data_IF_493759866308
#
_entry.id   IF_493759866308
#
_cell.length_a   1.000
_cell.length_b   1.000
_cell.length_c   1.000
_cell.angle_alpha   90.00
_cell.angle_beta   90.00
_cell.angle_gamma   90.00
#
_symmetry.space_group_name_H-M   'P 1'
#
loop_
_entity.id
_entity.type
_entity.pdbx_description
1 polymer ?
#
# COMPACT_ATOMS: atom_id res chain seq x y z
N UNK A 1 17.04 -27.08 32.86
CA UNK A 1 16.91 -26.02 31.60
C UNK A 1 16.59 -25.01 32.53
N UNK A 2 17.56 -23.99 32.49
CA UNK A 2 17.23 -22.76 33.18
C UNK A 2 16.45 -21.63 32.41
N UNK A 3 14.94 -21.11 32.91
CA UNK A 3 14.45 -20.31 31.93
C UNK A 3 15.27 -19.21 31.71
N UNK A 4 15.76 -18.86 30.63
CA UNK A 4 16.18 -17.25 30.18
C UNK A 4 15.46 -16.19 30.28
N UNK A 5 15.77 -15.46 31.84
CA UNK A 5 14.77 -14.29 31.53
C UNK A 5 15.65 -12.93 31.14
N UNK A 6 15.54 -12.63 29.82
CA UNK A 6 16.20 -11.45 29.73
C UNK A 6 15.41 -9.97 30.73
N UNK A 7 16.74 -9.49 30.94
CA UNK A 7 16.76 -8.81 31.87
C UNK A 7 16.32 -7.15 31.42
N UNK A 8 14.52 -7.24 31.62
CA UNK A 8 14.41 -5.82 31.22
C UNK A 8 12.98 -6.05 32.62
N UNK A 9 12.79 -4.38 32.46
CA UNK A 9 11.50 -4.11 33.45
C UNK A 9 10.36 -3.28 32.86
N UNK A 10 9.48 -4.14 32.83
CA UNK A 10 8.07 -3.36 31.93
C UNK A 10 7.64 -2.19 32.93
N UNK A 11 7.77 -0.72 31.84
CA UNK A 11 7.56 0.12 32.31
C UNK A 11 6.21 1.25 32.10
N UNK A 12 6.14 1.99 32.36
CA UNK A 12 5.11 3.16 31.89
C UNK A 12 5.15 3.13 30.06
N UNK A 13 6.34 4.13 29.87
CA UNK A 13 6.64 4.13 28.58
C UNK A 13 6.85 2.86 27.41
N UNK A 14 6.84 1.67 27.79
CA UNK A 14 6.53 0.68 26.82
C UNK A 14 5.40 0.23 27.01
N UNK A 15 4.35 -0.06 28.06
CA UNK A 15 3.14 -0.02 28.24
C UNK A 15 1.93 1.13 27.16
N UNK A 16 2.94 2.18 27.47
CA UNK A 16 1.86 3.26 26.62
C UNK A 16 2.58 3.12 25.18
N UNK A 17 3.70 2.48 24.69
CA UNK A 17 3.56 2.27 23.37
C UNK A 17 2.68 1.36 22.81
N UNK A 18 2.93 0.23 23.79
CA UNK A 18 2.52 -1.01 23.21
C UNK A 18 1.01 -0.57 22.68
N UNK A 19 0.09 0.21 23.77
CA UNK A 19 -1.67 0.32 23.55
C UNK A 19 -1.39 1.80 22.42
N UNK A 20 -0.84 2.30 22.37
CA UNK A 20 -0.42 2.90 20.46
C UNK A 20 -0.30 2.12 20.11
N UNK A 21 0.38 1.20 19.56
CA UNK A 21 0.62 -0.08 18.07
C UNK A 21 -0.71 -0.80 18.46
N UNK A 22 -1.39 -1.07 19.61
CA UNK A 22 -2.78 -1.54 19.44
C UNK A 22 -3.62 -0.49 18.75
N UNK A 23 -3.65 0.40 19.34
CA UNK A 23 -4.83 1.10 18.48
C UNK A 23 -4.51 1.42 16.65
N UNK A 24 -3.35 1.60 16.69
CA UNK A 24 -2.67 2.01 15.34
C UNK A 24 -2.85 0.82 14.42
N UNK A 25 -2.82 -0.62 14.90
CA UNK A 25 -3.35 -1.93 14.50
C UNK A 25 -4.51 -2.08 13.99
N UNK A 26 -5.44 -1.24 14.89
CA UNK A 26 -6.72 -1.13 15.14
C UNK A 26 -7.40 -0.55 13.65
N UNK A 27 -6.50 0.97 13.39
CA UNK A 27 -6.66 1.74 12.34
C UNK A 27 -6.14 1.14 11.16
N UNK A 28 -5.33 0.44 11.03
CA UNK A 28 -4.45 0.19 9.91
C UNK A 28 -5.60 -1.15 9.68
N UNK A 29 -6.26 -2.06 10.15
CA UNK A 29 -6.94 -3.10 10.29
C UNK A 29 -8.27 -2.91 9.44
N UNK A 30 -8.91 -1.28 9.92
CA UNK A 30 -10.08 -1.19 9.17
C UNK A 30 -9.57 -0.40 8.14
N UNK A 31 -8.64 0.20 7.64
CA UNK A 31 -8.35 0.95 6.63
C UNK A 31 -7.86 0.15 5.76
N UNK A 32 -7.54 -0.95 5.88
CA UNK A 32 -7.47 -2.41 5.13
C UNK A 32 -8.64 -3.19 4.93
N UNK A 33 -9.65 -2.98 5.87
CA UNK A 33 -10.80 -3.51 5.45
C UNK A 33 -11.86 -2.90 4.20
N UNK A 34 -11.33 -1.73 4.47
CA UNK A 34 -12.09 -0.75 3.23
C UNK A 34 -12.26 -1.17 1.99
N UNK A 35 -11.16 -1.83 1.35
CA UNK A 35 -11.01 -2.07 0.17
C UNK A 35 -9.26 -1.65 -0.56
N UNK A 36 -8.76 -2.81 -1.33
CA UNK A 36 -7.47 -2.87 -1.69
C UNK A 36 -6.49 -3.19 -0.86
N UNK A 37 -6.29 -4.29 -0.50
CA UNK A 37 -5.02 -4.36 -0.12
C UNK A 37 -3.97 -4.63 -1.12
N UNK A 38 -3.16 -4.02 -1.54
CA UNK A 38 -1.77 -4.18 -2.24
C UNK A 38 -1.23 -5.43 -2.09
N UNK A 39 -1.44 -6.25 -2.02
CA UNK A 39 -0.84 -7.47 -1.78
C UNK A 39 0.38 -8.13 -2.57
N UNK A 40 -0.07 -7.48 -4.03
CA UNK A 40 0.65 -8.30 -4.79
C UNK A 40 2.26 -7.19 -5.58
N UNK A 41 2.55 -6.06 -5.25
CA UNK A 41 3.34 -4.97 -5.56
C UNK A 41 4.39 -4.75 -4.42
N UNK A 42 4.49 -4.94 -3.31
CA UNK A 42 5.56 -5.03 -2.22
C UNK A 42 6.16 -6.07 -1.75
N UNK A 43 5.04 -7.32 -2.23
CA UNK A 43 5.91 -8.30 -1.87
C UNK A 43 7.31 -8.71 -2.40
N UNK A 44 7.64 -8.29 -4.07
CA UNK A 44 9.04 -8.57 -4.38
C UNK A 44 10.26 -7.42 -4.26
N UNK A 45 9.72 -6.28 -3.54
CA UNK A 45 10.84 -5.44 -2.99
C UNK A 45 11.37 -5.45 -1.34
N UNK A 46 10.36 -6.34 -0.70
CA UNK A 46 11.08 -6.60 0.49
C UNK A 46 11.91 -7.95 0.05
N UNK A 47 11.57 -9.24 -0.59
CA UNK A 47 12.53 -9.85 -0.69
C UNK A 47 13.89 -9.57 -1.22
N UNK A 48 14.11 -8.17 -1.98
CA UNK A 48 15.50 -8.23 -2.17
C UNK A 48 16.17 -7.42 -0.58
N UNK A 49 15.54 -7.12 0.45
CA UNK A 49 15.71 -6.31 1.18
C UNK A 49 16.08 -7.47 2.09
N UNK A 50 15.29 -8.44 2.57
CA UNK A 50 15.62 -9.28 3.16
C UNK A 50 16.34 -10.23 3.46
N UNK A 51 17.87 -9.81 2.65
CA UNK A 51 19.24 -10.72 2.81
C UNK A 51 19.78 -10.65 3.37
N UNK A 52 20.20 -9.77 4.37
CA UNK A 52 21.50 -9.72 5.12
C UNK A 52 21.14 -8.77 6.57
N UNK A 53 20.28 -9.18 7.27
CA UNK A 53 20.62 -8.96 8.76
C UNK A 53 19.98 -9.68 9.78
N UNK A 54 20.10 -9.65 10.89
CA UNK A 54 19.76 -10.30 12.13
C UNK A 54 18.28 -10.35 12.39
N UNK A 55 17.87 -8.71 11.44
CA UNK A 55 16.06 -8.50 11.38
C UNK A 55 15.26 -9.58 11.01
N UNK A 56 15.66 -10.34 10.31
CA UNK A 56 14.64 -11.30 9.68
C UNK A 56 13.75 -12.07 10.41
N UNK A 57 14.49 -12.32 11.66
CA UNK A 57 14.02 -13.26 12.98
C UNK A 57 12.98 -12.39 13.94
N UNK A 58 12.89 -10.47 13.40
CA UNK A 58 11.60 -9.62 13.85
C UNK A 58 10.31 -10.13 13.41
N UNK A 59 10.61 -9.93 11.93
CA UNK A 59 9.25 -9.81 11.33
C UNK A 59 8.67 -11.66 10.87
N UNK A 60 9.25 -12.86 11.26
CA UNK A 60 8.46 -13.91 11.42
C UNK A 60 8.19 -13.79 12.80
N UNK A 61 8.73 -13.15 14.21
CA UNK A 61 7.92 -13.53 15.05
C UNK A 61 6.80 -12.57 14.95
N UNK A 62 6.31 -11.87 14.56
CA UNK A 62 5.18 -10.87 14.57
C UNK A 62 4.18 -10.99 13.33
N UNK A 63 4.29 -12.32 12.33
CA UNK A 63 3.66 -12.60 11.37
C UNK A 63 3.12 -13.71 11.83
N UNK A 64 3.59 -14.39 12.71
CA UNK A 64 2.83 -15.46 14.02
C UNK A 64 1.63 -14.88 14.59
N UNK A 65 1.95 -13.87 15.34
CA UNK A 65 1.09 -13.46 16.28
C UNK A 65 0.00 -12.64 15.04
N UNK A 66 -0.12 -12.23 14.44
CA UNK A 66 -0.90 -11.11 13.16
C UNK A 66 -0.50 -11.43 11.75
N UNK A 67 -0.97 -12.40 11.15
CA UNK A 67 -0.46 -12.21 9.61
C UNK A 67 -0.38 -11.09 8.57
N UNK A 68 -1.19 -10.41 9.11
CA UNK A 68 -1.05 -9.18 8.19
C UNK A 68 0.30 -8.53 8.55
N UNK A 69 1.05 -8.60 9.49
CA UNK A 69 2.50 -7.52 9.91
C UNK A 69 3.39 -8.49 9.22
N UNK A 70 2.97 -9.20 8.27
CA UNK A 70 4.36 -9.67 7.14
C UNK A 70 4.55 -8.80 6.47
N UNK A 71 3.35 -7.71 5.96
CA UNK A 71 3.38 -7.28 5.33
C UNK A 71 4.31 -5.58 5.81
N UNK A 72 4.35 -5.26 7.00
CA UNK A 72 4.40 -3.90 7.52
C UNK A 72 6.07 -4.34 7.16
N UNK A 73 6.43 -2.77 6.91
CA UNK A 73 8.17 -2.76 6.05
C UNK A 73 8.32 -2.33 7.55
N UNK A 74 8.72 -3.13 8.50
CA UNK A 74 9.57 -2.64 10.48
C UNK A 74 10.72 -2.63 9.33
N UNK A 75 11.73 -4.01 8.58
CA UNK A 75 12.97 -3.35 8.74
C UNK A 75 13.41 -2.61 7.86
N UNK A 76 12.55 -1.46 6.59
CA UNK A 76 12.70 -1.04 6.19
C UNK A 76 13.39 0.32 7.10
N UNK A 77 12.42 0.60 8.36
CA UNK A 77 12.32 1.73 9.37
C UNK A 77 13.76 1.55 10.33
N UNK A 78 14.02 0.12 10.31
CA UNK A 78 15.01 -0.39 11.29
C UNK A 78 16.26 -0.14 10.34
N UNK A 79 17.05 0.21 9.25
CA UNK A 79 17.49 0.04 8.47
C UNK A 79 17.63 1.59 8.03
N UNK A 80 16.84 2.66 8.26
CA UNK A 80 16.89 3.86 8.04
C UNK A 80 17.61 4.23 9.09
N UNK A 81 17.23 3.51 10.25
CA UNK A 81 17.69 4.07 11.85
C UNK A 81 19.40 3.03 12.44
N UNK A 82 20.03 2.55 10.65
CA UNK A 82 20.75 1.53 11.24
C UNK A 82 21.76 2.21 12.15
N UNK A 83 22.18 3.29 12.72
CA UNK A 83 23.43 3.67 13.45
C UNK A 83 23.09 3.86 15.13
N UNK A 84 21.34 4.01 15.20
CA UNK A 84 20.74 3.92 16.35
C UNK A 84 20.25 2.46 16.71
N UNK A 85 20.06 1.90 15.83
CA UNK A 85 19.38 0.25 16.33
C UNK A 85 20.86 -0.11 16.79
N UNK A 86 22.45 -0.50 15.93
CA UNK A 86 23.42 -1.14 16.79
C UNK A 86 23.81 -0.29 18.13
N UNK A 87 23.64 1.24 17.89
CA UNK A 87 24.31 2.12 19.26
C UNK A 87 23.34 1.36 20.39
N UNK A 88 21.95 1.01 20.49
CA UNK A 88 20.90 1.10 21.71
C UNK A 88 21.32 -0.82 21.95
N UNK A 89 21.63 -1.87 20.64
CA UNK A 89 21.75 -3.01 20.92
C UNK A 89 23.00 -3.31 21.80
N UNK A 90 24.21 -2.05 21.77
CA UNK A 90 25.21 -2.67 22.17
C UNK A 90 25.22 -1.88 23.82
N UNK A 91 24.15 -0.57 23.58
CA UNK A 91 24.19 -0.46 25.33
C UNK A 91 23.44 -1.48 26.21
N UNK A 92 22.64 -1.81 25.26
CA UNK A 92 21.92 -3.34 25.96
C UNK A 92 22.68 -4.23 26.19
N UNK A 93 23.83 -4.69 25.04
CA UNK A 93 24.53 -5.94 25.90
C UNK A 93 25.22 -5.11 27.05
N UNK A 94 25.85 -3.51 26.77
CA UNK A 94 26.83 -3.52 27.80
C UNK A 94 26.43 -3.22 29.19
N UNK A 95 24.99 -3.60 29.37
CA UNK A 95 24.32 -2.79 30.82
C UNK A 95 23.71 -3.84 31.19
N UNK A 96 23.60 -5.07 30.54
CA UNK A 96 22.49 -6.09 30.22
C UNK A 96 21.06 -5.60 30.58
N UNK A 97 20.51 -4.47 30.20
CA UNK A 97 19.73 -4.10 30.12
C UNK A 97 18.91 -3.72 28.75
N UNK A 98 18.35 -4.46 28.35
CA UNK A 98 17.33 -4.93 27.16
C UNK A 98 16.10 -3.57 26.50
N UNK A 99 16.23 -2.83 27.76
CA UNK A 99 14.97 -2.11 28.17
C UNK A 99 15.06 -0.56 26.96
N UNK A 100 16.21 -0.23 26.90
CA UNK A 100 16.49 0.51 25.74
C UNK A 100 16.11 0.45 23.98
N UNK A 101 16.51 -0.96 23.45
CA UNK A 101 16.05 -2.25 22.66
C UNK A 101 15.00 -2.23 22.36
N UNK A 102 13.86 -2.24 23.32
CA UNK A 102 12.67 -2.89 23.24
C UNK A 102 12.33 -1.54 23.25
N UNK A 103 12.21 -0.57 23.70
CA UNK A 103 11.54 1.07 23.31
C UNK A 103 11.90 1.51 21.60
N UNK A 104 13.12 1.04 21.70
CA UNK A 104 13.44 1.33 20.10
C UNK A 104 12.65 0.39 18.96
N UNK A 105 12.58 -0.90 19.08
CA UNK A 105 11.51 -1.73 18.62
C UNK A 105 9.84 -1.14 18.52
N UNK A 106 9.68 -1.06 19.55
CA UNK A 106 8.23 -0.38 19.63
C UNK A 106 8.21 0.79 18.90
N UNK A 107 9.15 1.46 18.67
CA UNK A 107 9.04 2.50 18.31
C UNK A 107 9.31 2.55 16.07
N UNK A 108 9.78 1.62 16.09
CA UNK A 108 10.32 1.10 15.27
C UNK A 108 8.49 0.60 14.54
N UNK A 109 8.21 -0.05 15.08
CA UNK A 109 7.01 -0.85 14.83
C UNK A 109 5.82 0.18 14.54
N UNK A 110 5.17 0.47 15.72
CA UNK A 110 4.30 2.24 15.64
C UNK A 110 4.69 2.81 14.11
N UNK A 111 5.92 3.79 13.90
CA UNK A 111 6.62 4.03 13.05
C UNK A 111 5.91 3.81 11.27
N UNK A 112 6.19 2.14 11.66
CA UNK A 112 6.04 1.95 10.21
C UNK A 112 3.84 1.56 10.34
N UNK A 113 3.43 1.12 11.20
CA UNK A 113 2.47 1.58 11.16
C UNK A 113 1.29 2.55 10.64
N UNK A 114 2.32 3.68 11.22
CA UNK A 114 1.60 5.17 10.94
C UNK A 114 1.89 5.41 9.20
N UNK A 115 3.63 5.11 8.54
CA UNK A 115 3.65 5.11 7.21
C UNK A 115 2.72 4.27 6.17
N UNK A 116 2.34 2.61 6.73
CA UNK A 116 1.32 1.91 6.21
C UNK A 116 0.26 2.64 6.72
N UNK A 117 -0.83 2.90 7.10
CA UNK A 117 -1.64 3.98 7.42
C UNK A 117 -1.84 5.05 5.90
N UNK A 118 -0.66 5.89 6.64
CA UNK A 118 -0.94 6.98 6.12
C UNK A 118 -0.88 6.78 4.00
N UNK A 119 0.52 5.74 3.79
CA UNK A 119 0.04 5.21 2.63
C UNK A 119 -1.47 4.62 2.40
N UNK A 120 -1.99 3.93 2.96
CA UNK A 120 -3.68 4.13 2.91
C UNK A 120 -4.32 5.00 2.24
N UNK A 121 -4.06 5.85 3.43
CA UNK A 121 -5.22 7.86 3.13
C UNK A 121 -4.44 7.94 1.78
N UNK A 122 -3.49 8.44 1.65
CA UNK A 122 -2.97 8.83 0.25
C UNK A 122 -3.89 8.47 -0.80
N UNK A 123 -4.18 6.71 -0.98
CA UNK A 123 -5.02 6.13 -2.03
C UNK A 123 -6.66 6.71 -1.54
N UNK A 124 -6.76 7.26 -0.89
CA UNK A 124 -8.14 7.94 -0.98
C UNK A 124 -8.13 9.30 -1.50
N UNK A 125 -7.19 10.25 -0.83
CA UNK A 125 -6.80 11.43 -1.39
C UNK A 125 -6.02 11.67 -2.92
N UNK A 126 -5.17 10.72 -2.99
CA UNK A 126 -4.91 10.89 -4.61
C UNK A 126 -5.48 9.96 -5.36
N UNK A 127 -6.57 9.43 -5.21
CA UNK A 127 -7.41 8.87 -6.21
C UNK A 127 -7.93 9.10 -6.94
N UNK A 128 -8.38 10.41 -6.71
CA UNK A 128 -8.93 11.09 -8.00
C UNK A 128 -8.44 11.32 -8.64
N UNK A 129 -7.04 11.82 -8.92
CA UNK A 129 -6.10 12.07 -9.74
C UNK A 129 -5.05 10.79 -10.37
N UNK A 130 -4.61 9.68 -9.88
CA UNK A 130 -3.67 8.56 -10.11
C UNK A 130 -4.04 7.31 -10.51
N UNK A 131 -5.17 7.06 -10.31
CA UNK A 131 -5.39 5.72 -10.46
C UNK A 131 -6.16 5.00 -12.08
N UNK A 132 -6.44 6.23 -12.51
CA UNK A 132 -6.65 6.24 -14.12
C UNK A 132 -5.73 5.83 -15.01
N UNK A 133 -4.58 5.62 -14.72
CA UNK A 133 -3.81 5.44 -15.51
C UNK A 133 -2.89 3.57 -15.63
N UNK A 134 -3.82 3.32 -16.18
CA UNK A 134 -3.28 2.18 -17.12
C UNK A 134 -4.24 1.15 -18.08
N UNK A 135 -5.41 0.82 -16.98
CA UNK A 135 -6.18 -0.21 -17.16
C UNK A 135 -7.63 -0.37 -17.37
N UNK A 136 -8.00 0.26 -16.45
CA UNK A 136 -9.39 0.56 -16.26
C UNK A 136 -9.99 1.96 -17.65
N UNK A 137 -9.40 2.75 -18.73
CA UNK A 137 -9.52 3.65 -18.96
C UNK A 137 -10.66 3.31 -20.40
N UNK A 138 -9.78 1.80 -20.61
CA UNK A 138 -10.82 1.33 -22.22
C UNK A 138 -11.74 0.56 -21.57
N UNK A 139 -12.09 0.05 -20.44
CA UNK A 139 -13.16 -0.87 -19.87
C UNK A 139 -14.03 0.31 -19.61
N UNK A 140 -13.99 1.36 -18.99
CA UNK A 140 -14.42 2.33 -18.65
C UNK A 140 -15.88 3.05 -19.99
N UNK A 141 -14.88 2.98 -20.53
CA UNK A 141 -15.36 3.73 -21.89
C UNK A 141 -15.98 2.43 -22.90
N UNK A 142 -15.76 1.48 -22.94
CA UNK A 142 -16.83 0.68 -23.27
C UNK A 142 -18.17 0.67 -22.72
N UNK A 143 -18.06 0.21 -21.17
CA UNK A 143 -19.40 0.31 -20.63
C UNK A 143 -20.34 1.98 -20.94
N UNK A 144 -19.69 2.77 -20.38
CA UNK A 144 -20.38 4.63 -21.24
C UNK A 144 -20.74 4.78 -22.58
N UNK A 145 -20.04 4.11 -23.60
CA UNK A 145 -20.36 3.83 -24.99
C UNK A 145 -21.50 2.95 -25.43
N UNK A 146 -21.73 1.79 -23.92
CA UNK A 146 -22.62 0.51 -24.30
C UNK A 146 -23.87 1.32 -23.96
N UNK A 147 -23.85 2.12 -22.61
CA UNK A 147 -25.19 2.81 -22.33
C UNK A 147 -25.54 4.45 -23.34
N UNK A 148 -24.34 4.61 -24.11
CA UNK A 148 -24.99 6.07 -24.57
C UNK A 148 -24.03 6.22 -25.86
N UNK A 149 -24.31 5.03 -26.85
CA UNK A 149 -24.07 4.84 -28.36
C UNK A 149 -23.77 6.16 -29.17
N UNK A 150 -24.32 7.34 -28.81
CA UNK A 150 -24.33 8.76 -29.46
C UNK A 150 -23.56 9.74 -28.69
N UNK A 151 -22.66 9.39 -27.72
CA UNK A 151 -21.88 10.13 -27.05
C UNK A 151 -20.44 10.65 -28.06
N UNK A 152 -20.12 12.01 -27.84
CA UNK A 152 -18.61 12.47 -28.74
C UNK A 152 -17.71 11.78 -27.97
N UNK A 153 -16.48 12.19 -28.06
CA UNK A 153 -15.16 11.90 -27.35
C UNK A 153 -14.86 12.88 -26.25
N UNK A 154 -15.02 13.48 -26.59
CA UNK A 154 -15.38 14.99 -25.56
C UNK A 154 -16.15 14.86 -24.41
N UNK A 155 -17.24 14.26 -25.22
CA UNK A 155 -18.38 14.32 -23.50
C UNK A 155 -18.14 13.14 -22.81
N UNK A 156 -17.94 12.03 -23.64
CA UNK A 156 -17.21 10.77 -22.67
C UNK A 156 -15.92 11.05 -22.01
N UNK A 157 -15.15 11.75 -22.21
CA UNK A 157 -14.35 12.34 -21.57
C UNK A 157 -14.73 13.11 -20.29
N UNK A 158 -15.29 14.20 -20.09
CA UNK A 158 -16.06 15.33 -19.06
C UNK A 158 -16.69 14.16 -18.11
N UNK A 159 -17.58 12.82 -18.54
CA UNK A 159 -18.18 12.08 -18.29
C UNK A 159 -17.79 11.23 -16.99
N UNK A 160 -16.29 11.03 -17.56
CA UNK A 160 -15.55 10.27 -16.78
C UNK A 160 -14.41 11.09 -15.88
N UNK A 161 -14.23 12.38 -16.13
CA UNK A 161 -13.46 13.21 -15.63
C UNK A 161 -12.15 12.81 -16.33
N UNK A 162 -11.77 12.78 -17.57
CA UNK A 162 -10.21 12.25 -17.90
C UNK A 162 -10.28 13.68 -18.92
N UNK A 163 -8.74 13.46 -19.26
CA UNK A 163 -8.71 14.36 -20.82
C UNK A 163 -8.85 13.86 -22.06
N UNK A 164 -9.41 14.95 -23.07
CA UNK A 164 -9.87 14.35 -23.99
C UNK A 164 -8.95 13.32 -24.98
N UNK A 165 -7.68 13.43 -24.66
CA UNK A 165 -6.52 13.29 -24.99
C UNK A 165 -6.26 11.65 -24.42
N UNK A 166 -6.77 11.50 -23.53
CA UNK A 166 -6.78 10.63 -22.72
C UNK A 166 -7.87 9.10 -23.41
N UNK A 167 -9.21 9.46 -23.32
CA UNK A 167 -10.10 9.09 -24.26
C UNK A 167 -10.18 8.74 -25.74
N UNK A 168 -9.21 9.64 -26.49
CA UNK A 168 -8.96 9.66 -27.48
C UNK A 168 -8.20 8.19 -27.81
N UNK A 169 -6.78 8.41 -27.15
CA UNK A 169 -5.74 7.02 -26.81
C UNK A 169 -6.82 6.00 -26.68
N UNK A 170 -7.42 5.78 -25.71
CA UNK A 170 -8.21 4.63 -25.45
C UNK A 170 -9.24 4.02 -26.25
N UNK A 171 -9.90 4.54 -26.73
CA UNK A 171 -10.76 4.63 -28.33
C UNK A 171 -9.99 4.14 -29.31
N UNK A 172 -8.71 4.76 -29.88
CA UNK A 172 -7.90 4.28 -30.79
C UNK A 172 -7.05 2.98 -29.71
N UNK A 173 -6.90 2.52 -29.07
CA UNK A 173 -6.50 1.34 -28.34
C UNK A 173 -8.02 0.00 -28.81
N UNK A 174 -9.16 0.55 -28.18
CA UNK A 174 -10.26 -0.10 -28.29
C UNK A 174 -10.84 -0.74 -30.10
N UNK A 175 -10.44 0.28 -30.85
CA UNK A 175 -10.66 0.07 -31.89
C UNK A 175 -9.58 -0.76 -32.87
N UNK A 176 -8.19 -0.79 -32.86
CA UNK A 176 -7.38 -1.47 -32.51
C UNK A 176 -7.42 -2.99 -32.41
N UNK A 177 -8.24 -2.89 -30.93
CA UNK A 177 -8.15 -4.12 -30.34
C UNK A 177 -9.81 -5.04 -31.16
N UNK A 178 -10.47 -4.65 -31.75
CA UNK A 178 -11.55 -4.66 -32.66
C UNK A 178 -12.72 -5.29 -31.36
N UNK A 179 -12.90 -4.15 -30.42
CA UNK A 179 -13.95 -4.11 -29.37
C UNK A 179 -15.06 -2.78 -29.82
N UNK A 180 -14.56 -2.14 -30.62
CA UNK A 180 -15.06 -0.81 -30.69
C UNK A 180 -14.90 0.15 -32.13
N UNK A 181 -16.25 -0.09 -32.75
CA UNK A 181 -16.78 0.98 -33.92
C UNK A 181 -17.37 2.03 -33.90
N UNK A 182 -17.09 2.93 -35.04
CA UNK A 182 -17.47 4.22 -34.90
C UNK A 182 -18.29 4.07 -36.42
N UNK A 183 -19.80 3.54 -35.98
CA UNK A 183 -20.81 4.08 -37.13
C UNK A 183 -21.68 5.35 -37.71
N UNK A 184 -21.39 5.44 -39.08
CA UNK A 184 -21.97 6.84 -39.53
C UNK A 184 -21.25 8.06 -39.63
N UNK A 185 -21.86 8.99 -39.76
CA UNK A 185 -20.81 10.37 -39.99
C UNK A 185 -19.89 11.10 -39.08
N UNK A 186 -18.51 11.20 -39.28
CA UNK A 186 -17.69 11.77 -38.31
C UNK A 186 -18.36 13.61 -37.41
N UNK A 187 -19.55 13.52 -37.81
CA UNK A 187 -20.54 14.40 -36.68
C UNK A 187 -22.04 13.99 -35.99
N UNK A 188 -22.27 12.79 -36.10
CA UNK A 188 -23.46 12.21 -36.50
C UNK A 188 -23.37 10.69 -36.31
N UNK A 189 -22.25 9.69 -35.97
CA UNK A 189 -21.78 8.18 -35.89
C UNK A 189 -22.87 8.09 -34.57
N UNK A 190 -22.76 7.09 -34.43
CA UNK A 190 -22.74 6.31 -33.04
C UNK A 190 -21.27 5.50 -32.88
N UNK A 191 -21.12 4.99 -31.54
CA UNK A 191 -19.91 4.28 -31.30
C UNK A 191 -21.15 2.55 -31.06
N UNK A 192 -20.50 1.60 -31.69
CA UNK A 192 -21.18 0.05 -31.86
C UNK A 192 -20.04 -0.68 -30.90
N UNK A 193 -19.75 -1.07 -29.68
CA UNK A 193 -19.39 -1.98 -29.12
C UNK A 193 -19.36 -3.73 -29.39
N UNK A 194 -18.18 -4.27 -30.32
CA UNK A 194 -18.26 -5.68 -30.57
C UNK A 194 -17.93 -6.41 -29.59
N UNK A 195 -18.74 -7.76 -29.58
CA UNK A 195 -18.59 -8.39 -28.33
C UNK A 195 -16.84 -9.23 -28.55
#
# INVERSE_FOLDING_TARGET
MSTYQPPFSLNHAMLSKVADIAELLGQWKQASRAGLVPQLRRGNRIRTIQASLAIEQNTLILSHWQPMLAYLPVETVIKSRQETYYRVLGEADAAADCSGFILFMLDALAEALNQAIESQRHTTTSVENAVKTSVKTPEALLLLLRQHPTLTLSEAANHLGLSVRAIEMASAKLVKAGKLQHIGSKKGGHWEVTP
#
